data_IF_594728242497
#
_entry.id   IF_594728242497
#
_cell.length_a   1.000
_cell.length_b   1.000
_cell.length_c   1.000
_cell.angle_alpha   90.00
_cell.angle_beta   90.00
_cell.angle_gamma   90.00
#
_symmetry.space_group_name_H-M   'P 1'
#
loop_
_entity.id
_entity.type
_entity.pdbx_description
1 polymer ?
#
# COMPACT_ATOMS: atom_id res chain seq x y z
N UNK A 1 25.85 3.16 14.35
CA UNK A 1 26.21 2.27 13.54
C UNK A 1 25.17 2.98 12.50
N UNK A 2 26.12 2.85 10.61
CA UNK A 2 25.94 3.19 9.33
C UNK A 2 24.86 1.88 8.83
N UNK A 3 23.77 2.32 8.20
CA UNK A 3 23.06 1.55 7.64
C UNK A 3 22.61 2.17 6.41
N UNK A 4 22.02 1.03 5.53
CA UNK A 4 22.21 1.58 3.92
C UNK A 4 20.96 0.96 3.48
N UNK A 5 20.04 1.85 2.61
CA UNK A 5 18.67 1.38 2.33
C UNK A 5 18.88 2.07 0.10
N UNK A 6 18.30 0.87 -0.14
CA UNK A 6 18.17 1.39 -2.06
C UNK A 6 16.47 1.68 -2.32
N UNK A 7 17.09 2.63 -3.47
CA UNK A 7 15.56 3.03 -3.57
C UNK A 7 16.08 2.74 -4.72
N UNK A 8 14.70 1.88 -5.65
CA UNK A 8 14.78 2.53 -7.92
C UNK A 8 14.29 4.06 -7.75
N UNK A 9 15.18 4.42 -8.71
CA UNK A 9 14.37 5.88 -9.41
C UNK A 9 14.76 5.96 -10.92
N UNK A 10 14.11 7.32 -11.80
CA UNK A 10 14.22 7.27 -13.01
C UNK A 10 13.85 6.03 -13.39
N UNK A 11 12.32 5.91 -13.46
CA UNK A 11 11.43 4.76 -14.00
C UNK A 11 11.18 5.21 -15.64
N UNK A 12 11.45 3.93 -16.47
CA UNK A 12 10.70 4.06 -17.78
C UNK A 12 9.79 3.00 -17.96
N UNK A 13 9.05 2.96 -18.72
CA UNK A 13 7.05 2.51 -19.03
C UNK A 13 7.12 1.91 -20.51
N UNK A 14 6.33 1.21 -20.06
CA UNK A 14 5.70 0.34 -21.70
C UNK A 14 6.61 0.07 -22.39
N UNK A 15 5.86 0.40 -23.62
CA UNK A 15 7.77 0.35 -24.88
C UNK A 15 9.21 0.62 -24.93
N UNK A 16 8.97 1.57 -24.12
CA UNK A 16 10.21 1.80 -23.67
C UNK A 16 10.93 0.77 -22.68
N UNK A 17 10.32 0.62 -21.88
CA UNK A 17 10.79 -0.21 -20.51
C UNK A 17 11.21 -1.47 -21.01
N UNK A 18 10.33 -2.19 -21.94
CA UNK A 18 10.98 -3.16 -22.55
C UNK A 18 12.02 -3.06 -23.53
N UNK A 19 12.12 -2.38 -24.35
CA UNK A 19 13.12 -1.89 -25.21
C UNK A 19 15.07 -1.95 -24.20
N UNK A 20 14.56 -0.95 -23.46
CA UNK A 20 15.56 -0.33 -22.62
C UNK A 20 15.95 -2.22 -21.55
N UNK A 21 15.21 -3.17 -21.17
CA UNK A 21 15.26 -4.07 -20.69
C UNK A 21 16.18 -4.87 -21.43
N UNK A 22 15.65 -5.09 -22.66
CA UNK A 22 16.53 -5.98 -23.59
C UNK A 22 17.54 -5.86 -24.15
N UNK A 23 17.74 -4.43 -24.15
CA UNK A 23 19.30 -3.72 -24.33
C UNK A 23 20.10 -3.61 -23.14
N UNK A 24 19.50 -4.20 -22.07
CA UNK A 24 20.44 -4.10 -20.89
C UNK A 24 21.04 -3.24 -20.06
N UNK A 25 20.12 -1.78 -20.53
CA UNK A 25 20.01 -0.86 -20.08
C UNK A 25 19.41 -0.25 -18.86
N UNK A 26 18.33 -0.96 -18.46
CA UNK A 26 17.64 -0.83 -17.21
C UNK A 26 17.54 -2.53 -16.66
N UNK A 27 16.85 -1.92 -15.38
CA UNK A 27 16.77 -3.12 -14.43
C UNK A 27 14.56 -3.38 -14.18
N UNK A 28 14.24 -4.23 -14.69
CA UNK A 28 12.48 -4.54 -14.55
C UNK A 28 12.39 -4.28 -13.19
N UNK A 29 11.39 -3.84 -12.52
CA UNK A 29 10.83 -3.38 -11.88
C UNK A 29 9.57 -4.22 -10.94
N UNK A 30 9.76 -5.06 -9.79
CA UNK A 30 9.10 -6.24 -9.27
C UNK A 30 8.82 -7.12 -10.20
N UNK A 31 9.63 -7.47 -10.86
CA UNK A 31 9.52 -8.52 -12.45
C UNK A 31 8.65 -7.99 -13.20
N UNK A 32 7.85 -6.61 -13.27
CA UNK A 32 7.31 -6.16 -14.50
C UNK A 32 7.99 -5.44 -15.12
N UNK A 33 7.87 -6.09 -16.68
CA UNK A 33 9.06 -5.46 -17.78
C UNK A 33 8.19 -4.40 -18.31
N UNK A 34 6.91 -3.78 -17.84
CA UNK A 34 5.80 -2.60 -17.98
C UNK A 34 6.83 -1.20 -17.50
N UNK A 35 7.37 -1.96 -16.58
CA UNK A 35 8.35 -0.31 -15.80
C UNK A 35 9.70 -1.04 -15.59
N UNK A 36 10.71 0.33 -15.56
CA UNK A 36 12.08 -0.03 -15.22
C UNK A 36 12.89 1.22 -14.78
N UNK A 37 14.24 0.77 -14.35
CA UNK A 37 14.86 1.82 -13.95
C UNK A 37 16.23 1.34 -14.25
N UNK A 38 16.90 2.77 -14.44
CA UNK A 38 18.72 2.36 -14.39
C UNK A 38 19.56 3.49 -13.61
N UNK A 39 18.40 3.90 -12.27
CA UNK A 39 19.36 4.65 -11.31
C UNK A 39 18.73 4.14 -9.87
N UNK A 40 19.63 4.34 -8.81
CA UNK A 40 19.37 3.93 -7.62
C UNK A 40 19.88 5.06 -6.63
N UNK A 41 18.70 5.39 -5.95
CA UNK A 41 19.33 6.32 -4.57
C UNK A 41 19.54 5.52 -3.44
N UNK A 42 20.73 5.49 -2.85
CA UNK A 42 21.39 5.06 -1.89
C UNK A 42 21.14 5.86 -0.51
N UNK A 43 20.49 5.84 0.67
CA UNK A 43 20.46 6.73 1.59
C UNK A 43 21.51 6.01 2.78
N UNK A 44 22.05 6.54 3.55
CA UNK A 44 22.79 6.02 4.31
C UNK A 44 22.18 6.80 5.89
N UNK A 45 22.56 6.56 6.76
CA UNK A 45 21.96 6.80 8.46
C UNK A 45 22.82 6.24 9.21
N UNK A 46 23.79 7.29 9.23
CA UNK A 46 25.00 7.51 10.68
C UNK A 46 24.20 8.20 11.85
N UNK A 47 24.21 7.14 12.71
CA UNK A 47 22.96 7.81 13.85
C UNK A 47 21.86 8.54 13.44
N UNK A 48 22.13 10.00 13.80
CA UNK A 48 21.09 10.83 13.71
C UNK A 48 21.50 11.78 12.04
N UNK A 49 22.20 11.56 11.43
CA UNK A 49 22.72 12.08 9.96
C UNK A 49 22.42 10.96 9.39
N UNK A 50 21.84 11.99 8.19
CA UNK A 50 21.41 11.29 7.19
C UNK A 50 21.80 11.80 5.78
N UNK A 51 22.42 10.86 4.90
CA UNK A 51 22.53 11.65 3.61
C UNK A 51 22.01 10.71 2.20
N UNK A 52 21.69 11.39 1.53
CA UNK A 52 22.12 10.26 0.16
C UNK A 52 22.49 10.74 -1.21
N UNK A 53 22.72 9.70 -2.46
CA UNK A 53 23.25 9.72 -3.50
C UNK A 53 22.52 8.97 -4.28
N UNK A 54 22.47 9.49 -5.99
CA UNK A 54 22.09 8.73 -6.95
C UNK A 54 23.33 8.18 -7.42
N UNK A 55 22.98 6.90 -7.73
CA UNK A 55 24.12 6.03 -8.67
C UNK A 55 23.26 5.39 -9.96
N UNK A 56 23.96 5.49 -11.16
CA UNK A 56 23.49 4.54 -11.87
C UNK A 56 23.83 3.06 -11.95
N UNK A 57 22.63 2.25 -12.18
CA UNK A 57 22.99 0.74 -12.13
C UNK A 57 24.17 0.45 -12.63
N UNK A 58 24.89 1.05 -13.63
CA UNK A 58 26.10 0.22 -14.13
C UNK A 58 27.64 0.32 -13.69
N UNK A 59 27.42 1.81 -12.61
CA UNK A 59 28.41 1.85 -11.55
C UNK A 59 28.48 1.15 -10.07
N UNK A 60 27.17 0.47 -10.02
CA UNK A 60 27.04 -0.10 -8.68
C UNK A 60 28.40 -1.30 -8.62
N UNK A 61 29.58 -1.36 -9.65
CA UNK A 61 30.60 -2.37 -9.15
C UNK A 61 31.73 -1.27 -9.03
N UNK A 62 31.28 -0.19 -8.76
CA UNK A 62 32.57 0.40 -8.14
C UNK A 62 32.32 1.04 -6.62
N UNK A 63 31.48 0.72 -6.03
CA UNK A 63 31.01 1.45 -4.77
C UNK A 63 31.79 0.47 -3.68
N UNK A 64 32.35 1.30 -2.43
CA UNK A 64 32.81 0.10 -1.30
C UNK A 64 32.29 -0.98 -1.51
N UNK A 65 33.08 -2.04 -1.25
CA UNK A 65 32.91 -3.34 -0.78
C UNK A 65 31.31 -3.54 0.06
N UNK A 66 31.43 -3.26 1.38
CA UNK A 66 30.12 -3.59 2.14
C UNK A 66 28.92 -2.58 1.25
N UNK A 67 28.65 -1.64 0.89
CA UNK A 67 27.74 -0.86 0.10
C UNK A 67 27.55 -1.78 -1.23
N UNK A 68 28.14 -2.11 -1.45
CA UNK A 68 27.91 -2.68 -3.12
C UNK A 68 27.07 -3.80 -2.97
N UNK A 69 27.68 -4.84 -1.64
CA UNK A 69 27.19 -6.05 -1.15
C UNK A 69 25.45 -6.01 -0.54
N UNK A 70 25.61 -5.21 -0.04
CA UNK A 70 23.83 -4.48 0.24
C UNK A 70 22.86 -4.45 -0.99
N UNK A 71 23.45 -2.86 -2.03
CA UNK A 71 22.76 -2.71 -2.62
C UNK A 71 22.27 -4.36 -3.69
N UNK A 72 23.39 -4.95 -3.81
CA UNK A 72 23.39 -5.94 -4.87
C UNK A 72 22.10 -6.95 -4.03
N UNK A 73 21.94 -7.10 -2.94
CA UNK A 73 20.61 -7.75 -2.67
C UNK A 73 19.32 -7.09 -2.37
N UNK A 74 19.47 -5.55 -2.25
CA UNK A 74 18.28 -5.39 -2.62
C UNK A 74 18.00 -5.13 -3.85
N UNK A 75 18.76 -4.90 -5.04
CA UNK A 75 18.72 -5.08 -6.15
C UNK A 75 17.71 -6.07 -6.48
N UNK A 76 18.19 -7.57 -5.93
CA UNK A 76 17.98 -8.72 -6.08
C UNK A 76 16.20 -8.71 -5.71
N UNK A 77 16.13 -8.21 -4.48
CA UNK A 77 14.93 -7.82 -3.78
C UNK A 77 13.83 -6.83 -4.87
N UNK A 78 13.96 -5.76 -5.10
CA UNK A 78 13.49 -4.71 -5.95
C UNK A 78 13.38 -5.31 -7.71
N UNK A 79 13.95 -6.08 -8.45
CA UNK A 79 13.76 -7.07 -9.64
C UNK A 79 12.65 -8.06 -9.18
N UNK A 80 12.63 -8.79 -8.19
CA UNK A 80 12.12 -10.00 -7.92
C UNK A 80 10.42 -9.74 -8.24
N UNK A 81 9.96 -10.84 -8.88
CA UNK A 81 8.46 -10.58 -9.47
C UNK A 81 7.83 -10.94 -7.66
N UNK A 82 6.31 -9.74 -7.75
CA UNK A 82 5.74 -10.41 -6.73
C UNK A 82 4.50 -11.40 -6.54
N UNK A 83 4.52 -12.40 -5.28
CA UNK A 83 4.09 -13.40 -5.72
C UNK A 83 2.43 -13.31 -5.73
N UNK A 84 2.18 -12.44 -5.01
CA UNK A 84 0.35 -11.98 -4.70
C UNK A 84 -0.14 -11.95 -5.77
N UNK A 85 0.76 -10.96 -6.81
CA UNK A 85 0.20 -10.23 -8.23
C UNK A 85 -0.69 -11.12 -9.41
N UNK A 86 0.11 -12.66 -8.96
CA UNK A 86 -0.44 -13.73 -10.45
C UNK A 86 0.33 -12.59 -11.53
N UNK A 87 -0.75 -12.48 -12.22
CA UNK A 87 -0.36 -11.82 -13.69
C UNK A 87 -0.78 -10.67 -14.03
N UNK A 88 -1.34 -9.93 -12.45
CA UNK A 88 -1.72 -8.34 -12.68
C UNK A 88 -0.51 -7.57 -12.44
N UNK A 89 -0.12 -6.51 -12.66
CA UNK A 89 1.01 -5.30 -11.90
C UNK A 89 0.15 -4.70 -10.82
N UNK A 90 -1.11 -3.98 -11.03
CA UNK A 90 -1.70 -3.43 -10.01
C UNK A 90 -3.20 -4.64 -9.59
N UNK A 91 -3.24 -3.89 -8.31
CA UNK A 91 -4.99 -4.32 -7.81
C UNK A 91 -5.37 -3.46 -7.15
N UNK A 92 -6.83 -3.07 -7.55
CA UNK A 92 -7.61 -1.90 -6.11
C UNK A 92 -8.33 -3.40 -5.60
N UNK A 93 -8.18 -2.86 -4.44
CA UNK A 93 -8.95 -3.11 -2.67
C UNK A 93 -10.03 -2.02 -2.75
N UNK A 94 -11.23 -2.81 -3.13
CA UNK A 94 -12.57 -1.45 -2.58
C UNK A 94 -12.85 -1.97 -1.01
N UNK A 95 -12.84 -0.74 -0.74
CA UNK A 95 -13.74 -0.75 0.72
C UNK A 95 -15.00 -0.74 1.13
N UNK A 96 -15.19 -1.14 2.11
CA UNK A 96 -16.68 -1.54 2.76
C UNK A 96 -16.66 -1.27 3.75
N UNK A 97 -17.18 -0.21 5.00
CA UNK A 97 -17.08 -0.06 5.72
C UNK A 97 -18.52 -0.03 5.71
N UNK A 98 -18.93 -1.00 7.28
CA UNK A 98 -20.25 -1.33 7.70
C UNK A 98 -20.49 -0.76 9.14
N UNK A 99 -20.40 0.23 9.50
CA UNK A 99 -20.51 1.05 10.49
C UNK A 99 -21.98 1.55 10.24
N UNK A 100 -22.69 2.11 11.67
CA UNK A 100 -23.88 2.93 11.62
C UNK A 100 -24.27 3.58 10.31
N UNK A 101 -23.39 4.99 10.17
CA UNK A 101 -23.67 5.76 9.01
C UNK A 101 -23.56 5.41 8.02
N UNK A 102 -22.81 4.72 7.78
CA UNK A 102 -22.87 4.17 6.39
C UNK A 102 -23.80 3.22 5.44
N UNK A 103 -25.17 3.32 6.35
CA UNK A 103 -26.55 2.26 5.59
C UNK A 103 -27.45 2.87 6.78
N UNK A 104 -27.11 4.03 6.65
CA UNK A 104 -28.55 4.91 7.71
C UNK A 104 -30.00 4.41 7.45
N UNK A 105 -29.93 4.30 6.21
CA UNK A 105 -31.85 4.23 5.65
C UNK A 105 -32.14 3.38 5.49
N UNK A 106 -31.66 1.96 5.85
CA UNK A 106 -32.33 0.52 6.17
C UNK A 106 -32.40 -0.27 7.19
N UNK A 107 -33.28 -1.08 7.55
CA UNK A 107 -33.09 -2.02 8.60
C UNK A 107 -32.56 -3.26 8.04
N UNK A 108 -32.01 -4.08 9.51
CA UNK A 108 -31.12 -5.00 9.60
C UNK A 108 -31.26 -6.01 8.51
N UNK A 109 -32.14 -6.13 7.57
CA UNK A 109 -31.90 -7.06 6.25
C UNK A 109 -31.61 -6.48 5.05
N UNK A 110 -32.36 -5.18 4.82
CA UNK A 110 -31.91 -4.14 3.99
C UNK A 110 -30.38 -4.05 3.69
N UNK A 111 -29.93 -3.68 5.13
CA UNK A 111 -28.09 -3.39 5.12
C UNK A 111 -27.31 -4.21 4.57
N UNK A 112 -27.60 -5.69 4.87
CA UNK A 112 -26.62 -6.76 4.11
C UNK A 112 -27.02 -6.58 2.93
N UNK A 113 -27.87 -6.82 1.90
CA UNK A 113 -28.55 -6.80 0.74
C UNK A 113 -27.92 -5.46 0.23
N UNK A 114 -28.10 -3.58 0.58
CA UNK A 114 -27.17 -2.79 0.20
C UNK A 114 -25.51 -3.17 0.03
N UNK A 115 -24.81 -3.86 1.13
CA UNK A 115 -23.61 -3.99 1.16
C UNK A 115 -23.41 -5.16 0.12
N UNK A 116 -23.93 -6.01 -0.11
CA UNK A 116 -23.80 -7.14 -1.11
C UNK A 116 -23.65 -6.54 -2.78
N UNK A 117 -25.07 -5.31 -2.86
CA UNK A 117 -24.81 -4.81 -3.93
C UNK A 117 -24.02 -3.90 -4.42
N UNK A 118 -23.31 -3.21 -3.30
CA UNK A 118 -21.99 -2.87 -3.20
C UNK A 118 -20.84 -3.38 -3.47
N UNK A 119 -20.55 -4.68 -3.10
CA UNK A 119 -19.74 -5.54 -3.60
C UNK A 119 -19.52 -5.41 -4.61
N UNK A 120 -20.62 -6.15 -5.33
CA UNK A 120 -20.63 -6.49 -6.50
C UNK A 120 -20.71 -5.06 -7.51
N UNK A 121 -21.05 -3.90 -7.47
CA UNK A 121 -20.45 -2.98 -7.70
C UNK A 121 -19.23 -2.81 -8.23
N UNK A 122 -18.61 -2.74 -6.92
CA UNK A 122 -16.94 -2.96 -6.64
C UNK A 122 -16.34 -3.49 -7.66
N UNK A 123 -16.61 -5.30 -7.57
CA UNK A 123 -15.93 -6.04 -8.37
C UNK A 123 -16.19 -6.14 -10.17
N UNK A 124 -17.28 -5.23 -10.54
CA UNK A 124 -18.07 -5.48 -11.74
C UNK A 124 -17.04 -4.00 -12.33
N UNK A 125 -16.69 -2.93 -11.01
CA UNK A 125 -15.47 -1.94 -11.79
C UNK A 125 -13.85 -2.22 -11.83
N UNK A 126 -14.07 -3.64 -11.46
CA UNK A 126 -12.73 -3.88 -11.30
C UNK A 126 -11.65 -4.35 -10.00
N UNK A 127 -12.61 -4.15 -8.88
CA UNK A 127 -11.88 -4.57 -7.68
C UNK A 127 -11.95 -5.79 -7.73
N UNK A 128 -10.22 -6.69 -6.86
CA UNK A 128 -10.19 -8.25 -7.27
C UNK A 128 -9.84 -8.08 -5.69
N UNK A 129 -9.98 -7.09 -4.39
CA UNK A 129 -10.01 -7.61 -3.04
C UNK A 129 -11.03 -6.31 -2.73
N UNK A 130 -12.13 -6.70 -2.01
CA UNK A 130 -13.01 -6.87 -0.63
C UNK A 130 -12.63 -6.25 0.85
N UNK A 131 -12.30 -5.26 0.93
CA UNK A 131 -11.77 -5.58 2.30
C UNK A 131 -13.25 -4.66 3.05
N UNK A 132 -13.53 -5.48 4.16
CA UNK A 132 -14.73 -5.19 4.86
C UNK A 132 -14.03 -4.95 6.47
N UNK A 133 -14.57 -3.51 7.36
CA UNK A 133 -14.48 -3.35 7.99
C UNK A 133 -15.91 -3.20 9.20
N UNK A 134 -16.15 -3.89 10.24
CA UNK A 134 -16.98 -3.20 10.65
C UNK A 134 -17.00 -2.24 12.20
N UNK A 135 -15.90 -1.77 12.32
CA UNK A 135 -14.89 -0.38 12.99
C UNK A 135 -14.70 1.14 12.34
N UNK A 136 -15.03 1.96 12.82
CA UNK A 136 -14.70 2.95 12.29
C UNK A 136 -12.70 3.45 12.39
N UNK A 137 -11.94 3.68 11.98
CA UNK A 137 -10.93 3.68 12.13
C UNK A 137 -9.86 5.47 11.89
N UNK A 138 -11.14 5.66 11.67
CA UNK A 138 -11.05 7.36 11.59
C UNK A 138 -10.22 7.99 13.25
N UNK A 139 -9.62 9.30 13.07
CA UNK A 139 -9.80 9.78 14.20
C UNK A 139 -10.51 9.74 15.30
N UNK A 140 -10.75 10.17 17.06
CA UNK A 140 -11.69 10.26 17.75
C UNK A 140 -12.76 8.87 17.64
N UNK A 141 -13.04 7.99 16.70
CA UNK A 141 -14.03 7.11 16.88
C UNK A 141 -13.95 6.27 18.13
N UNK A 142 -14.85 6.11 18.44
CA UNK A 142 -15.59 5.11 19.65
C UNK A 142 -14.89 3.34 19.25
N UNK A 143 -14.46 2.73 20.10
CA UNK A 143 -13.63 1.47 20.34
C UNK A 143 -15.29 0.87 20.39
N UNK A 144 -15.41 -0.21 19.83
CA UNK A 144 -16.60 -1.26 19.62
C UNK A 144 -16.10 -2.32 20.61
N UNK A 145 -17.22 -3.23 21.33
CA UNK A 145 -16.87 -4.76 21.34
C UNK A 145 -17.13 -5.68 20.44
N UNK A 146 -15.78 -6.34 20.25
CA UNK A 146 -15.28 -7.44 19.21
C UNK A 146 -16.93 -8.30 18.41
N UNK A 147 -18.08 -8.47 19.87
CA UNK A 147 -19.03 -8.57 19.22
C UNK A 147 -19.99 -8.11 18.34
N UNK A 148 -19.74 -6.82 19.12
CA UNK A 148 -20.75 -5.68 17.79
C UNK A 148 -20.46 -5.31 16.60
N UNK A 149 -18.94 -5.39 16.68
CA UNK A 149 -18.47 -5.14 15.19
C UNK A 149 -18.31 -6.74 14.64
N UNK A 150 -18.51 -7.79 15.12
CA UNK A 150 -18.85 -8.79 14.04
C UNK A 150 -20.05 -9.16 13.85
N UNK A 151 -21.04 -8.84 14.82
CA UNK A 151 -22.64 -8.53 14.51
C UNK A 151 -22.55 -7.65 13.40
N UNK A 152 -22.15 -6.79 13.27
CA UNK A 152 -22.53 -5.84 11.97
C UNK A 152 -21.62 -6.23 10.74
N UNK A 153 -21.19 -7.31 10.70
CA UNK A 153 -20.42 -7.88 9.65
C UNK A 153 -20.34 -9.60 8.95
N UNK A 154 -20.83 -10.41 9.82
CA UNK A 154 -21.62 -11.30 9.67
C UNK A 154 -21.58 -11.45 8.80
N UNK A 155 -23.00 -11.03 8.56
CA UNK A 155 -23.84 -11.77 7.42
C UNK A 155 -23.69 -11.41 6.18
N UNK A 156 -22.67 -10.39 6.33
CA UNK A 156 -21.98 -10.60 4.75
C UNK A 156 -20.92 -10.94 4.65
N UNK A 157 -19.91 -11.48 5.15
CA UNK A 157 -18.99 -12.61 5.39
C UNK A 157 -19.13 -14.07 5.05
N UNK A 158 -20.22 -14.42 6.01
CA UNK A 158 -21.00 -16.23 5.28
C UNK A 158 -21.66 -16.38 4.22
N UNK A 159 -22.02 -14.90 3.37
CA UNK A 159 -22.41 -14.80 2.00
C UNK A 159 -21.17 -14.57 1.27
N UNK A 160 -20.42 -13.74 1.13
CA UNK A 160 -19.20 -13.34 0.47
C UNK A 160 -18.85 -14.45 -0.32
N UNK A 161 -18.12 -15.64 -0.04
CA UNK A 161 -17.52 -16.80 -1.02
C UNK A 161 -18.27 -17.16 -1.92
N UNK A 162 -19.90 -17.47 -1.28
CA UNK A 162 -20.63 -18.46 -2.23
C UNK A 162 -21.09 -17.01 -3.44
N UNK A 163 -20.96 -16.12 -3.10
CA UNK A 163 -21.34 -15.21 -4.00
C UNK A 163 -20.55 -14.63 -4.69
N UNK A 164 -19.28 -14.59 -4.19
CA UNK A 164 -18.02 -13.91 -4.69
C UNK A 164 -16.79 -14.70 -4.93
N UNK A 165 -17.08 -16.24 -5.52
CA UNK A 165 -15.60 -17.39 -5.12
C UNK A 165 -14.55 -16.39 -5.20
N UNK A 166 -14.71 -15.95 -6.97
CA UNK A 166 -13.25 -15.78 -7.23
C UNK A 166 -12.82 -13.69 -6.90
N UNK A 167 -13.34 -13.57 -5.52
CA UNK A 167 -13.06 -12.11 -5.31
C UNK A 167 -11.97 -12.65 -4.21
N UNK A 168 -11.13 -11.89 -3.55
CA UNK A 168 -10.29 -12.04 -2.59
C UNK A 168 -11.16 -11.23 -1.30
N UNK A 169 -11.25 -11.88 0.23
CA UNK A 169 -11.95 -11.54 0.99
C UNK A 169 -10.86 -10.67 1.94
N UNK A 170 -10.47 -9.60 1.78
CA UNK A 170 -10.11 -8.82 3.20
C UNK A 170 -10.98 -8.66 4.41
N UNK A 171 -10.11 -8.49 5.73
CA UNK A 171 -10.97 -8.15 6.69
C UNK A 171 -10.32 -6.99 7.51
N UNK A 172 -10.50 -5.65 7.56
CA UNK A 172 -10.08 -4.39 8.32
C UNK A 172 -10.40 -4.78 9.88
N UNK A 173 -10.12 -5.45 10.79
CA UNK A 173 -10.11 -5.00 11.95
C UNK A 173 -8.91 -5.59 13.09
N UNK A 174 -9.13 -4.80 14.12
CA UNK A 174 -7.78 -4.95 15.13
C UNK A 174 -8.45 -6.30 16.18
N UNK A 175 -9.01 -7.42 16.45
CA UNK A 175 -9.59 -7.81 17.51
C UNK A 175 -9.67 -9.52 16.76
N UNK A 176 -8.97 -10.18 18.15
CA UNK A 176 -8.75 -11.71 17.50
C UNK A 176 -10.01 -12.72 17.21
N UNK A 177 -11.27 -12.46 17.75
CA UNK A 177 -12.55 -12.70 18.00
C UNK A 177 -13.13 -12.78 16.32
N UNK A 178 -12.96 -11.53 16.18
CA UNK A 178 -13.70 -10.97 14.65
C UNK A 178 -12.69 -11.42 13.83
N UNK A 179 -11.07 -12.19 13.57
CA UNK A 179 -10.83 -12.39 12.97
C UNK A 179 -11.03 -13.95 12.88
N UNK A 180 -10.67 -14.38 14.09
CA UNK A 180 -11.11 -15.66 14.47
C UNK A 180 -12.65 -16.42 13.17
N UNK A 181 -14.06 -15.49 13.78
CA UNK A 181 -14.57 -15.91 13.00
C UNK A 181 -14.97 -15.68 11.19
N UNK A 182 -13.61 -14.71 10.88
CA UNK A 182 -13.60 -14.75 9.91
C UNK A 182 -13.07 -16.10 9.10
N UNK A 183 -11.77 -16.55 9.74
CA UNK A 183 -10.81 -17.64 9.50
C UNK A 183 -11.82 -18.49 9.26
N UNK A 184 -12.96 -18.72 9.87
CA UNK A 184 -14.36 -20.10 9.78
C UNK A 184 -15.00 -19.52 8.28
N UNK A 185 -14.94 -18.38 7.71
CA UNK A 185 -15.92 -17.81 6.78
C UNK A 185 -14.44 -17.60 5.35
N UNK A 186 -13.39 -18.32 5.20
CA UNK A 186 -12.77 -18.76 4.35
C UNK A 186 -11.96 -17.02 3.54
N UNK A 187 -11.67 -16.45 4.93
CA UNK A 187 -10.88 -15.33 4.70
C UNK A 187 -9.45 -15.33 4.31
N UNK A 188 -9.38 -14.06 3.02
CA UNK A 188 -7.82 -14.68 2.55
C UNK A 188 -7.10 -13.46 3.02
N UNK A 189 -7.20 -11.83 3.47
CA UNK A 189 -6.47 -11.20 4.62
C UNK A 189 -6.59 -10.65 5.42
N UNK A 190 -5.70 -10.82 6.47
CA UNK A 190 -5.87 -9.68 7.52
C UNK A 190 -5.72 -8.31 7.34
N UNK A 191 -6.28 -7.39 7.75
CA UNK A 191 -5.82 -6.15 7.41
C UNK A 191 -5.89 -5.33 8.66
N UNK A 192 -5.05 -5.48 9.56
CA UNK A 192 -5.08 -4.94 11.03
C UNK A 192 -4.22 -3.67 11.13
N UNK A 193 -4.45 -2.61 11.59
CA UNK A 193 -3.84 -1.25 11.16
C UNK A 193 -2.65 -1.24 12.41
N UNK A 194 -3.54 -2.21 13.40
CA UNK A 194 -2.01 -1.82 14.96
C UNK A 194 -0.98 -3.08 14.33
N UNK A 195 -0.60 -3.66 13.21
CA UNK A 195 0.04 -4.13 13.09
C UNK A 195 0.08 -5.70 14.24
N UNK A 196 -1.00 -6.32 14.47
CA UNK A 196 -1.09 -7.29 15.72
C UNK A 196 -0.61 -6.15 16.80
N UNK A 197 -1.18 -5.10 17.25
CA UNK A 197 -0.41 -4.62 18.59
C UNK A 197 -1.39 -4.61 19.53
N UNK A 198 -2.15 -4.42 19.15
CA UNK A 198 -3.78 -3.80 20.27
C UNK A 198 -4.48 -5.05 20.64
N UNK A 199 -4.26 -6.08 19.82
CA UNK A 199 -5.04 -7.44 20.75
C UNK A 199 -3.98 -8.78 19.77
N UNK A 200 -2.85 -8.66 20.61
CA UNK A 200 -1.93 -9.80 20.46
C UNK A 200 -2.47 -11.53 20.09
N UNK A 201 -3.50 -11.81 20.38
CA UNK A 201 -4.02 -12.84 19.99
C UNK A 201 -4.38 -13.36 18.34
N UNK A 202 -3.91 -11.86 18.02
CA UNK A 202 -4.69 -11.98 16.25
C UNK A 202 -3.26 -12.79 15.41
N UNK A 203 -1.86 -12.45 15.54
CA UNK A 203 -0.97 -13.25 15.60
C UNK A 203 -1.21 -14.49 15.94
N UNK A 204 -1.55 -15.12 17.28
CA UNK A 204 -1.68 -16.81 17.09
C UNK A 204 -2.64 -17.33 16.58
N UNK A 205 -3.65 -16.45 15.99
CA UNK A 205 -4.37 -17.07 15.27
C UNK A 205 -4.17 -17.40 13.78
N UNK A 206 -3.27 -16.27 13.28
CA UNK A 206 -3.28 -16.19 12.00
C UNK A 206 -1.61 -16.56 11.37
N UNK A 207 -0.90 -17.35 12.57
CA UNK A 207 0.84 -17.28 12.03
C UNK A 207 0.93 -18.68 11.33
N UNK A 208 0.22 -19.52 11.45
CA UNK A 208 0.11 -21.00 11.07
C UNK A 208 -0.52 -20.81 9.77
N UNK A 209 -1.70 -19.95 9.10
CA UNK A 209 -2.80 -20.25 8.70
C UNK A 209 -2.02 -19.81 7.29
N UNK A 210 -2.66 -19.54 5.93
CA UNK A 210 -2.28 -19.84 4.94
C UNK A 210 -3.34 -18.47 4.40
N UNK A 211 -2.84 -17.29 5.03
CA UNK A 211 -3.52 -16.27 5.15
C UNK A 211 -1.99 -14.52 4.48
N UNK A 212 -2.73 -13.83 3.57
CA UNK A 212 -1.72 -13.19 3.32
C UNK A 212 -2.61 -11.61 5.00
N UNK A 213 -0.81 -11.43 5.39
CA UNK A 213 -1.09 -10.34 6.60
C UNK A 213 -0.72 -9.12 5.69
N UNK A 214 -1.87 -8.39 6.56
CA UNK A 214 -0.98 -6.35 5.93
C UNK A 214 0.05 -6.19 7.35
N UNK A 215 1.27 -5.34 6.85
CA UNK A 215 2.03 -5.08 8.01
C UNK A 215 1.90 -3.71 7.56
N UNK A 216 1.15 -3.12 8.67
CA UNK A 216 0.62 -1.50 8.83
C UNK A 216 1.37 -0.46 9.55
N UNK A 217 2.35 0.35 8.82
CA UNK A 217 3.03 1.33 9.74
C UNK A 217 1.75 2.52 10.44
N UNK A 218 1.97 2.27 12.01
CA UNK A 218 1.11 3.12 12.41
C UNK A 218 1.96 3.82 14.22
N UNK A 219 1.77 5.48 13.90
CA UNK A 219 2.44 5.51 15.22
C UNK A 219 0.99 5.99 15.97
N UNK A 220 1.36 5.68 17.25
CA UNK A 220 0.31 5.97 18.42
C UNK A 220 -1.07 5.32 17.79
N UNK A 221 -2.61 5.29 18.72
CA UNK A 221 -3.36 4.53 18.26
C UNK A 221 -4.53 5.70 17.74
N UNK A 222 -5.71 4.66 17.16
CA UNK A 222 -6.50 5.28 16.30
C UNK A 222 -6.86 6.52 17.29
N UNK A 223 -7.15 6.57 18.43
CA UNK A 223 -7.44 8.14 19.25
C UNK A 223 -6.41 8.57 19.44
N UNK A 224 -5.36 8.61 19.58
CA UNK A 224 -3.95 9.73 19.81
C UNK A 224 -2.79 10.05 17.88
N UNK A 225 -3.35 9.42 17.26
CA UNK A 225 -2.97 9.35 15.50
C UNK A 225 -2.51 10.50 15.42
N UNK A 226 -3.61 11.77 15.48
CA UNK A 226 -2.97 13.12 15.48
C UNK A 226 -2.02 14.02 16.39
N UNK A 227 -1.60 13.08 17.15
CA UNK A 227 -1.36 14.22 18.29
C UNK A 227 0.20 14.33 17.88
N UNK A 228 1.31 15.15 17.51
CA UNK A 228 2.16 15.23 17.20
C UNK A 228 3.29 14.31 16.96
N UNK A 229 3.32 13.49 15.78
CA UNK A 229 4.01 12.13 15.12
C UNK A 229 5.32 12.68 15.06
N UNK A 230 6.34 12.28 16.02
CA UNK A 230 7.75 12.52 15.87
C UNK A 230 8.78 11.34 15.16
N UNK A 231 8.85 11.44 14.27
CA UNK A 231 10.09 10.96 13.63
C UNK A 231 11.35 11.14 13.26
N UNK A 232 13.07 10.95 13.03
CA UNK A 232 14.21 10.89 13.06
C UNK A 232 13.80 11.35 11.78
N UNK A 233 13.08 10.22 10.80
CA UNK A 233 13.52 10.26 8.95
C UNK A 233 12.04 9.58 8.46
N UNK A 234 10.80 9.85 8.65
CA UNK A 234 9.86 9.09 8.54
C UNK A 234 9.86 7.92 7.67
N UNK A 235 10.57 8.13 5.91
CA UNK A 235 10.64 7.20 5.43
C UNK A 235 11.83 5.71 5.93
N UNK A 236 12.49 5.85 6.53
CA UNK A 236 13.56 5.33 6.73
C UNK A 236 13.00 4.95 8.47
N UNK A 237 12.42 5.33 8.71
CA UNK A 237 11.73 5.27 9.98
C UNK A 237 10.62 3.88 9.84
N UNK A 238 9.90 3.86 8.91
CA UNK A 238 8.93 3.18 8.24
C UNK A 238 9.59 1.94 7.82
N UNK A 239 10.33 1.94 6.96
CA UNK A 239 11.67 1.12 6.62
C UNK A 239 12.17 0.08 7.96
N UNK A 240 13.02 0.67 8.37
CA UNK A 240 13.13 -0.33 9.80
C UNK A 240 12.17 -1.00 10.38
N UNK A 241 11.20 -0.30 10.78
CA UNK A 241 9.57 -1.31 11.12
C UNK A 241 9.60 -2.32 10.23
N UNK A 242 9.48 -1.97 9.03
CA UNK A 242 9.06 -2.82 8.63
C UNK A 242 10.28 -4.50 8.51
N UNK A 243 11.37 -4.06 8.43
CA UNK A 243 12.56 -5.32 8.47
C UNK A 243 11.93 -6.01 9.76
N UNK A 244 11.84 -4.75 10.96
CA UNK A 244 11.62 -5.85 11.95
C UNK A 244 10.28 -6.48 11.82
N UNK A 245 9.61 -6.02 11.79
CA UNK A 245 8.09 -7.19 11.60
C UNK A 245 8.01 -8.55 10.51
N UNK A 246 8.87 -7.70 9.58
CA UNK A 246 9.15 -8.95 8.81
C UNK A 246 10.11 -10.08 9.55
N UNK A 247 10.45 -10.06 9.99
CA UNK A 247 11.64 -10.37 10.78
C UNK A 247 11.24 -11.59 12.00
N UNK A 248 10.18 -10.93 12.57
CA UNK A 248 9.32 -11.65 13.68
C UNK A 248 7.97 -12.54 13.17
N UNK A 249 7.33 -12.30 11.63
CA UNK A 249 7.06 -12.87 10.53
C UNK A 249 7.37 -14.26 10.35
N UNK A 250 8.87 -14.32 10.16
CA UNK A 250 9.60 -14.96 9.32
C UNK A 250 9.71 -16.23 10.22
N UNK A 251 9.56 -16.50 11.45
CA UNK A 251 9.70 -17.36 12.10
C UNK A 251 7.87 -18.25 11.59
N UNK A 252 7.12 -18.46 10.84
CA UNK A 252 5.52 -19.02 11.15
C UNK A 252 5.98 -19.44 9.63
N UNK A 253 5.04 -20.47 9.26
CA UNK A 253 4.89 -21.56 7.97
C UNK A 253 4.85 -20.65 6.92
N UNK A 254 4.24 -19.46 6.72
CA UNK A 254 3.95 -18.50 6.17
C UNK A 254 4.20 -17.11 5.96
N UNK A 255 5.50 -17.32 6.31
CA UNK A 255 6.12 -15.86 6.30
C UNK A 255 6.27 -14.99 5.25
N UNK A 256 6.25 -15.51 3.79
CA UNK A 256 6.39 -15.14 2.60
C UNK A 256 5.16 -14.43 1.97
N UNK A 257 3.74 -14.86 3.13
CA UNK A 257 2.20 -14.00 2.91
C UNK A 257 2.29 -13.03 3.53
N UNK A 258 3.16 -11.49 2.92
CA UNK A 258 2.93 -10.13 3.61
C UNK A 258 3.08 -9.35 2.36
N UNK A 259 1.94 -8.22 3.27
CA UNK A 259 1.91 -6.82 1.97
C UNK A 259 2.21 -5.95 3.30
N UNK A 260 2.97 -4.51 2.93
CA UNK A 260 3.39 -3.62 3.39
C UNK A 260 2.52 -2.53 3.02
N UNK A 261 2.03 -2.28 4.20
CA UNK A 261 1.39 -0.38 4.55
C UNK A 261 1.88 0.04 4.74
N UNK A 262 2.64 1.22 4.22
CA UNK A 262 3.10 2.46 5.47
C UNK A 262 2.40 3.59 6.02
N UNK A 263 1.38 3.43 6.18
CA UNK A 263 0.05 4.25 6.67
C UNK A 263 -0.15 5.78 6.86
N UNK A 264 -0.41 6.10 5.52
CA UNK A 264 -0.68 7.25 4.64
C UNK A 264 -1.32 7.75 5.70
N UNK A 265 -1.40 9.27 6.21
CA UNK A 265 -2.35 9.36 7.55
C UNK A 265 -2.66 9.01 8.79
N UNK A 266 -1.84 7.68 9.04
CA UNK A 266 -1.89 7.25 10.12
C UNK A 266 -0.75 7.78 10.83
N UNK A 267 -0.73 8.40 12.38
CA UNK A 267 0.18 9.00 13.06
C UNK A 267 1.44 9.88 12.04
N UNK A 268 1.13 10.59 11.12
CA UNK A 268 1.72 11.05 10.42
C UNK A 268 1.15 12.50 9.74
N UNK A 269 1.97 13.44 9.82
CA UNK A 269 1.83 15.06 9.08
C UNK A 269 1.93 14.91 8.33
N UNK A 270 1.37 16.34 7.16
CA UNK A 270 1.40 16.63 5.92
C UNK A 270 2.69 16.37 5.05
N UNK A 271 3.77 16.74 5.86
CA UNK A 271 4.83 16.70 5.19
C UNK A 271 5.76 15.48 5.06
N UNK A 272 5.22 14.64 6.47
CA UNK A 272 5.71 13.28 6.56
C UNK A 272 4.95 11.95 5.60
N UNK A 273 3.62 12.24 5.01
CA UNK A 273 2.62 11.75 3.73
C UNK A 273 3.40 12.02 2.66
N UNK A 274 3.38 13.39 2.26
CA UNK A 274 4.10 13.82 1.16
C UNK A 274 5.47 12.99 0.62
N UNK A 275 6.09 12.81 2.44
CA UNK A 275 8.04 12.49 1.83
C UNK A 275 7.85 11.27 1.45
N UNK A 276 6.78 10.13 2.17
CA UNK A 276 6.60 8.93 1.94
C UNK A 276 6.05 8.97 0.39
N UNK A 277 5.26 9.29 -0.12
CA UNK A 277 4.34 9.47 -1.76
C UNK A 277 5.55 9.26 -2.31
N UNK A 278 6.22 10.70 -2.21
CA UNK A 278 7.24 11.05 -3.07
C UNK A 278 8.83 10.00 -3.32
N UNK A 279 8.88 8.93 -2.28
CA UNK A 279 10.06 8.24 -1.82
C UNK A 279 9.58 6.53 -2.27
N UNK A 280 8.12 6.37 -2.25
CA UNK A 280 7.44 5.11 -1.54
C UNK A 280 8.50 4.06 -2.34
N UNK A 281 9.24 4.20 -3.31
CA UNK A 281 9.51 3.09 -4.03
C UNK A 281 10.77 2.60 -3.22
N UNK A 282 11.32 3.13 -2.04
CA UNK A 282 11.98 2.57 -1.64
C UNK A 282 12.00 1.18 -0.95
N UNK A 283 10.56 0.96 -0.20
CA UNK A 283 10.13 -0.49 0.67
C UNK A 283 10.13 -1.55 -0.68
N UNK A 284 10.31 -1.51 -1.87
CA UNK A 284 10.39 -2.29 -3.10
C UNK A 284 11.88 -3.07 -2.54
N UNK A 285 12.74 -2.61 -1.68
CA UNK A 285 14.13 -3.46 -2.01
C UNK A 285 13.90 -4.10 -0.53
N UNK A 286 12.54 -4.38 -0.25
CA UNK A 286 12.37 -5.16 1.32
C UNK A 286 11.65 -6.33 0.32
N UNK A 287 11.16 -6.36 -0.62
CA UNK A 287 11.02 -7.65 -1.07
C UNK A 287 9.68 -8.11 -1.25
N UNK A 288 8.32 -7.51 -0.61
CA UNK A 288 6.83 -8.02 -0.52
C UNK A 288 6.00 -6.69 -1.43
N UNK A 289 4.83 -7.22 -1.62
CA UNK A 289 4.00 -5.69 -2.02
C UNK A 289 3.72 -5.12 -1.34
N UNK A 290 3.42 -4.16 -1.67
CA UNK A 290 3.51 -2.69 -0.98
C UNK A 290 1.73 -2.13 -1.06
N UNK A 291 0.74 -2.18 -0.64
CA UNK A 291 -0.21 -1.63 0.23
C UNK A 291 -0.47 -0.44 0.38
N UNK A 292 -1.66 0.49 -0.80
CA UNK A 292 -1.29 1.84 -0.19
C UNK A 292 -2.82 2.74 0.05
N UNK A 293 -3.09 3.38 0.98
CA UNK A 293 -4.70 3.71 1.28
C UNK A 293 -4.74 5.26 1.32
N UNK A 294 -4.32 6.04 -0.18
CA UNK A 294 -4.93 7.81 0.00
C UNK A 294 -5.86 8.03 -0.18
N UNK A 295 -6.97 7.23 -0.27
CA UNK A 295 -7.90 7.60 -0.54
C UNK A 295 -9.37 8.59 0.27
N UNK A 296 -9.44 9.50 0.40
CA UNK A 296 -10.25 10.37 0.78
C UNK A 296 -9.59 11.04 2.01
N UNK A 297 -8.40 10.93 2.09
CA UNK A 297 -7.32 11.02 3.28
C UNK A 297 -7.02 12.51 3.20
N UNK A 298 -6.94 13.23 4.95
CA UNK A 298 -6.62 14.77 5.19
C UNK A 298 -5.76 15.25 4.92
N UNK A 299 -4.52 14.99 4.41
CA UNK A 299 -3.33 15.59 3.19
C UNK A 299 -4.10 16.10 2.25
N UNK A 300 -4.86 15.89 1.55
CA UNK A 300 -5.70 16.46 0.37
C UNK A 300 -6.42 17.46 0.94
N UNK A 301 -7.03 16.96 1.86
CA UNK A 301 -7.83 18.32 2.41
C UNK A 301 -6.56 19.31 2.94
N UNK A 302 -5.38 19.48 3.38
CA UNK A 302 -4.80 19.97 3.80
C UNK A 302 -4.20 20.85 2.46
N UNK A 303 -3.97 20.38 1.42
CA UNK A 303 -3.67 20.63 0.34
C UNK A 303 -4.78 21.99 -0.73
N UNK A 304 -5.34 21.01 -1.20
CA UNK A 304 -6.54 21.23 -1.81
C UNK A 304 -7.44 22.51 -1.31
N UNK A 305 -7.79 22.91 0.38
CA UNK A 305 -8.26 23.27 1.35
C UNK A 305 -10.21 23.04 1.03
N UNK A 306 -9.99 22.09 0.46
CA UNK A 306 -11.36 21.05 0.52
C UNK A 306 -11.92 20.23 1.67
N UNK A 307 -12.66 20.53 2.53
CA UNK A 307 -12.56 20.03 3.66
C UNK A 307 -13.97 18.66 3.45
N UNK A 308 -14.56 18.36 2.49
CA UNK A 308 -15.77 16.99 1.96
C UNK A 308 -14.63 16.10 1.96
N UNK A 309 -14.87 15.16 2.54
CA UNK A 309 -14.38 14.03 2.03
C UNK A 309 -14.63 13.23 0.60
N UNK A 310 -15.74 13.37 0.41
CA UNK A 310 -16.23 12.80 -0.83
C UNK A 310 -15.93 13.90 -2.07
N UNK A 311 -15.80 15.03 -2.26
CA UNK A 311 -14.97 15.80 -3.00
C UNK A 311 -13.45 15.51 -3.34
N UNK A 312 -12.67 15.05 -2.50
CA UNK A 312 -11.24 14.31 -2.25
C UNK A 312 -10.40 13.12 -3.82
N UNK A 313 -11.85 13.03 -4.60
CA UNK A 313 -11.90 12.09 -5.57
C UNK A 313 -10.17 12.40 -6.17
N UNK A 314 -10.11 13.68 -7.22
CA UNK A 314 -9.05 14.34 -7.67
C UNK A 314 -8.05 14.29 -6.81
N UNK A 315 -7.60 14.50 -5.76
CA UNK A 315 -6.12 14.43 -4.79
C UNK A 315 -5.87 13.03 -4.89
N UNK A 316 -7.44 12.22 -4.55
CA UNK A 316 -7.25 10.61 -4.22
C UNK A 316 -6.58 10.00 -5.70
N UNK A 317 -6.59 10.28 -6.90
CA UNK A 317 -6.65 10.03 -7.83
C UNK A 317 -4.65 10.12 -8.41
N UNK A 318 -4.57 11.45 -8.31
CA UNK A 318 -3.58 11.84 -8.62
C UNK A 318 -2.11 11.11 -7.77
N UNK A 319 -2.64 10.97 -6.62
CA UNK A 319 -1.57 10.72 -5.27
C UNK A 319 -1.46 8.80 -5.67
N UNK A 320 -2.63 8.36 -6.42
CA UNK A 320 -2.76 6.81 -6.88
C UNK A 320 -1.66 6.92 -8.28
N UNK A 321 -2.37 7.70 -8.99
CA UNK A 321 -1.24 7.63 -10.45
C UNK A 321 0.27 7.83 -10.52
N UNK A 322 0.24 8.81 -9.10
CA UNK A 322 2.36 9.47 -9.28
C UNK A 322 2.82 7.90 -8.07
N UNK A 323 1.86 7.08 -7.29
CA UNK A 323 2.51 5.90 -6.93
C UNK A 323 2.92 4.74 -7.60
N UNK A 324 1.69 4.35 -8.94
CA UNK A 324 1.60 3.77 -9.85
C UNK A 324 2.49 4.15 -10.56
N UNK A 325 3.34 4.86 -10.97
CA UNK A 325 4.36 5.30 -11.63
C UNK A 325 5.75 5.10 -10.82
N UNK A 326 5.57 4.85 -9.66
CA UNK A 326 7.02 4.01 -8.75
C UNK A 326 6.64 2.55 -8.01
N UNK A 327 5.66 2.05 -9.32
CA UNK A 327 5.62 0.81 -9.02
C UNK A 327 4.55 -0.11 -8.31
N UNK A 328 3.98 0.64 -7.58
CA UNK A 328 2.64 0.11 -6.04
C UNK A 328 2.02 -0.18 -7.08
N UNK A 329 1.43 -1.55 -6.02
CA UNK A 329 0.87 -3.22 -6.46
C UNK A 329 -0.72 -2.68 -5.94
N UNK A 330 -0.96 -2.49 -4.74
CA UNK A 330 -2.26 -2.29 -4.11
C UNK A 330 -2.89 -1.34 -3.99
N UNK A 331 -4.07 -0.64 -4.40
CA UNK A 331 -4.86 0.34 -3.92
C UNK A 331 -5.86 0.24 -2.63
N UNK A 332 -5.74 0.57 -1.69
CA UNK A 332 -7.14 0.32 -0.97
C UNK A 332 -8.07 2.05 -1.33
N UNK A 333 -9.05 1.62 -1.91
CA UNK A 333 -10.05 2.86 -2.85
C UNK A 333 -11.62 2.67 -2.27
N UNK A 334 -12.03 3.68 -1.71
CA UNK A 334 -13.80 4.09 -1.68
C UNK A 334 -14.25 3.72 -3.20
N UNK A 335 -13.85 4.71 -4.10
CA UNK A 335 -14.06 5.15 -5.88
C UNK A 335 -13.67 4.47 -6.68
N UNK A 336 -14.46 3.22 -6.76
CA UNK A 336 -13.17 2.14 -7.34
C UNK A 336 -13.23 2.03 -9.04
N UNK A 337 -14.27 2.45 -9.41
CA UNK A 337 -14.77 3.15 -10.95
C UNK A 337 -13.91 3.54 -11.46
N UNK A 338 -14.01 5.22 -10.88
CA UNK A 338 -13.37 6.27 -11.17
C UNK A 338 -11.54 6.23 -11.13
N UNK A 339 -11.27 5.51 -10.26
CA UNK A 339 -9.64 5.07 -10.00
C UNK A 339 -9.56 4.00 -11.11
N UNK A 340 -10.20 3.15 -11.44
CA UNK A 340 -9.87 2.12 -12.68
C UNK A 340 -9.67 3.01 -13.68
N UNK A 341 -10.85 3.89 -14.01
CA UNK A 341 -10.85 4.84 -15.35
C UNK A 341 -9.54 5.29 -15.18
N UNK A 342 -9.06 6.34 -14.34
CA UNK A 342 -8.18 7.03 -14.52
C UNK A 342 -6.54 6.43 -14.80
N UNK A 343 -6.68 4.74 -13.67
CA UNK A 343 -5.14 4.03 -14.01
C UNK A 343 -5.28 3.63 -15.53
N UNK A 344 -6.16 3.52 -16.22
CA UNK A 344 -6.52 2.64 -17.81
C UNK A 344 -6.11 4.30 -18.65
N UNK A 345 -6.63 4.95 -18.15
CA UNK A 345 -6.09 6.42 -19.04
C UNK A 345 -4.68 6.50 -18.69
N UNK A 346 -4.15 6.66 -17.99
CA UNK A 346 -2.94 6.61 -17.32
C UNK A 346 -1.50 5.95 -18.13
N UNK A 347 -1.93 4.54 -18.06
CA UNK A 347 -1.07 3.49 -18.19
C UNK A 347 -1.06 3.62 -20.32
N UNK A 348 -2.60 4.23 -20.99
CA UNK A 348 -2.39 4.34 -22.14
C UNK A 348 -1.63 4.99 -22.47
N UNK A 349 -1.39 6.52 -21.91
CA UNK A 349 -0.69 7.58 -22.17
C UNK A 349 0.76 7.04 -21.98
N UNK A 350 1.00 6.00 -20.70
CA UNK A 350 2.80 5.98 -20.65
C UNK A 350 2.58 4.94 -22.02
N UNK A 351 2.37 4.02 -22.25
CA UNK A 351 3.08 3.18 -23.53
C UNK A 351 2.80 3.64 -24.74
N UNK A 352 2.11 4.54 -25.03
CA UNK A 352 2.23 5.76 -26.59
C UNK A 352 3.56 6.29 -26.14
N UNK A 353 3.64 6.69 -24.93
CA UNK A 353 4.79 7.87 -25.28
C UNK A 353 6.30 7.44 -26.04
N UNK A 354 6.06 7.66 -27.15
CA UNK A 354 7.79 7.61 -27.85
C UNK A 354 8.47 8.49 -27.33
N UNK A 355 9.77 8.39 -26.94
CA UNK A 355 10.55 9.51 -27.02
C UNK A 355 11.00 10.00 -28.78
N UNK A 356 10.22 10.96 -29.38
CA UNK A 356 11.11 11.94 -30.09
C UNK A 356 11.62 13.16 -28.88
N UNK A 357 12.66 12.94 -28.37
CA UNK A 357 13.15 14.61 -28.01
C UNK A 357 12.91 14.96 -26.90
N UNK A 358 12.98 14.04 -25.46
CA UNK A 358 12.74 14.79 -24.33
C UNK A 358 13.24 13.84 -23.23
N UNK A 359 13.94 14.09 -22.86
CA UNK A 359 14.80 13.69 -21.42
C UNK A 359 13.89 13.33 -20.58
N UNK A 360 13.74 11.99 -19.54
CA UNK A 360 13.28 11.39 -18.78
C UNK A 360 12.56 12.53 -18.26
N UNK A 361 11.04 12.29 -18.33
CA UNK A 361 10.17 12.89 -17.23
C UNK A 361 10.93 13.08 -15.97
N UNK A 362 11.57 13.62 -15.54
CA UNK A 362 12.07 13.91 -14.03
C UNK A 362 10.80 13.97 -13.48
N UNK A 363 9.91 13.70 -12.81
CA UNK A 363 8.88 13.72 -11.79
C UNK A 363 9.61 14.40 -10.61
N UNK A 364 10.49 14.84 -10.51
CA UNK A 364 11.25 15.61 -9.41
C UNK A 364 11.43 17.21 -9.49
N UNK A 365 10.89 17.37 -11.45
CA UNK A 365 11.32 18.56 -11.76
C UNK A 365 9.73 19.34 -11.72
N UNK A 366 8.68 18.71 -11.48
CA UNK A 366 7.35 19.19 -11.21
C UNK A 366 7.37 19.71 -9.95
N UNK A 367 8.09 19.47 -9.08
CA UNK A 367 8.16 20.25 -7.96
C UNK A 367 8.12 21.44 -8.01
N UNK A 368 7.04 22.64 -8.70
CA UNK A 368 7.00 24.18 -8.83
C UNK A 368 7.18 24.19 -6.86
N UNK A 369 8.46 25.50 -6.29
CA UNK A 369 8.20 25.74 -5.08
C UNK A 369 6.82 25.80 -5.12
N UNK A 370 5.99 25.51 -3.84
CA UNK A 370 4.44 25.80 -3.43
C UNK A 370 4.65 26.55 -2.62
N UNK A 371 4.63 28.03 -2.79
CA UNK A 371 4.77 29.51 -2.00
C UNK A 371 3.99 29.24 -1.11
#
# INVERSE_FOLDING_TARGET
>A
MKKYYTRACNFYYGKLSKKLIKEKKTLPLCGNKEISFDKIEIFLKDNKKISSKIVDIKKINFLPKLVKIKVLLDIKKITSKRKFLNKENHILMGVLNMTPDSFSDGGKFNKTNMALKQISKMIDAGAKIIDIGGESTRPESKVIPPEIEWQRISKVIKKFKNKFPKTLLSIDTRKSLVVKNTIKNKVDIVNDVSCFKFDKMIYEEIKDKNLWKVIHHMQGTPQTIQNNPKYNHVLLDIYDFFETEINKQSKGNYSNKLILDPGIGFGKNLKHNLMILNKISIFHSLGFPILIGTSRKRFISQISKNFDSKERLGGTLSSILFSLAQGIQIFRVHNVREIKQGILVFQNLLNKWKKNTLEPMELEALLIPVI
#
